data_IF_104701475151
#
_entry.id   IF_104701475151
#
_cell.length_a   1.000
_cell.length_b   1.000
_cell.length_c   1.000
_cell.angle_alpha   90.00
_cell.angle_beta   90.00
_cell.angle_gamma   90.00
#
_symmetry.space_group_name_H-M   'P 1'
#
loop_
_entity.id
_entity.type
_entity.pdbx_description
1 polymer ?
#
# COMPACT_ATOMS: atom_id res chain seq x y z
N UNK A 1 -15.68 2.05 -29.56
CA UNK A 1 -16.70 2.38 -27.77
C UNK A 1 -15.03 2.50 -26.79
N UNK A 2 -14.70 1.47 -26.48
CA UNK A 2 -13.31 1.38 -25.67
C UNK A 2 -12.22 2.14 -26.16
N UNK A 3 -11.70 2.93 -27.55
CA UNK A 3 -10.57 3.57 -28.07
C UNK A 3 -11.53 4.87 -28.16
N UNK A 4 -12.70 4.76 -27.50
CA UNK A 4 -13.42 6.58 -27.98
C UNK A 4 -13.23 7.02 -26.21
N UNK A 5 -12.80 5.86 -24.98
CA UNK A 5 -12.84 6.22 -23.74
C UNK A 5 -11.25 6.78 -23.82
N UNK A 6 -10.71 5.65 -24.43
CA UNK A 6 -9.36 6.55 -24.61
C UNK A 6 -8.77 7.40 -24.83
N UNK A 7 -9.21 8.13 -26.41
CA UNK A 7 -9.13 9.04 -26.47
C UNK A 7 -9.36 10.63 -26.00
N UNK A 8 -10.66 10.11 -25.45
CA UNK A 8 -11.89 11.41 -24.58
C UNK A 8 -10.93 11.60 -22.91
N UNK A 9 -10.07 10.36 -22.49
CA UNK A 9 -9.58 10.70 -21.25
C UNK A 9 -7.89 11.29 -21.47
N UNK A 10 -7.64 10.67 -22.51
CA UNK A 10 -5.99 11.76 -23.08
C UNK A 10 -6.57 13.19 -23.93
N UNK A 11 -7.52 13.52 -24.27
CA UNK A 11 -8.45 14.81 -23.96
C UNK A 11 -8.74 15.82 -22.93
N UNK A 12 -8.32 15.13 -21.76
CA UNK A 12 -8.84 15.84 -20.66
C UNK A 12 -10.12 15.78 -19.86
N UNK A 13 -10.99 15.06 -20.79
CA UNK A 13 -12.16 15.47 -19.99
C UNK A 13 -12.67 14.48 -18.98
N UNK A 14 -13.32 15.15 -18.37
CA UNK A 14 -13.75 14.46 -17.08
C UNK A 14 -14.77 13.11 -16.87
N UNK A 15 -14.72 12.73 -16.17
CA UNK A 15 -15.34 11.16 -16.26
C UNK A 15 -17.19 11.31 -16.71
N UNK A 16 -17.35 12.21 -15.84
CA UNK A 16 -18.87 12.52 -16.21
C UNK A 16 -18.98 13.48 -17.86
N UNK A 17 -18.26 13.91 -18.70
CA UNK A 17 -18.36 14.38 -19.73
C UNK A 17 -18.11 13.09 -20.50
N UNK A 18 -17.08 12.36 -20.13
CA UNK A 18 -17.05 11.28 -21.12
C UNK A 18 -18.56 10.48 -21.22
N UNK A 19 -18.84 9.92 -19.78
CA UNK A 19 -20.05 9.70 -19.57
C UNK A 19 -21.20 10.03 -20.27
N UNK A 20 -21.69 11.25 -20.76
CA UNK A 20 -22.50 12.30 -21.23
C UNK A 20 -22.30 11.82 -22.76
N UNK A 21 -21.13 11.80 -23.27
CA UNK A 21 -20.85 11.67 -25.03
C UNK A 21 -21.07 10.07 -25.20
N UNK A 22 -20.95 9.53 -24.01
CA UNK A 22 -21.02 7.83 -24.64
C UNK A 22 -22.25 7.25 -24.43
N UNK A 23 -23.23 8.42 -23.85
CA UNK A 23 -24.62 7.67 -23.04
C UNK A 23 -24.66 6.37 -22.44
N UNK A 24 -23.64 6.82 -21.62
CA UNK A 24 -23.20 5.78 -20.93
C UNK A 24 -23.18 6.32 -18.85
N UNK A 25 -23.23 5.05 -18.08
CA UNK A 25 -23.47 5.98 -16.57
C UNK A 25 -21.54 5.67 -16.12
N UNK A 26 -21.32 6.76 -15.35
CA UNK A 26 -20.35 7.21 -15.28
C UNK A 26 -19.69 5.53 -14.31
N UNK A 27 -20.12 4.50 -13.72
CA UNK A 27 -19.65 3.38 -12.88
C UNK A 27 -19.40 2.51 -14.32
N UNK A 28 -20.13 2.63 -15.21
CA UNK A 28 -19.67 1.62 -16.65
C UNK A 28 -18.65 2.63 -17.51
N UNK A 29 -18.29 3.53 -17.25
CA UNK A 29 -16.74 4.14 -17.91
C UNK A 29 -16.43 4.31 -17.49
N UNK A 30 -16.27 4.00 -16.00
CA UNK A 30 -14.72 3.90 -15.45
C UNK A 30 -14.67 2.23 -15.16
N UNK A 31 -15.67 1.15 -15.45
CA UNK A 31 -15.40 -0.48 -15.53
C UNK A 31 -14.54 -0.48 -16.76
N UNK A 32 -15.22 -0.01 -17.88
CA UNK A 32 -14.46 0.16 -19.31
C UNK A 32 -13.40 0.39 -19.26
N UNK A 33 -13.21 1.69 -18.84
CA UNK A 33 -12.10 2.23 -18.60
C UNK A 33 -10.67 0.91 -17.93
N UNK A 34 -10.98 1.06 -16.82
CA UNK A 34 -10.35 -0.22 -15.82
C UNK A 34 -9.73 -1.59 -17.29
N UNK A 35 -11.43 -1.94 -17.38
CA UNK A 35 -10.67 -3.27 -18.87
C UNK A 35 -9.75 -2.77 -19.82
N UNK A 36 -9.67 -1.87 -19.99
CA UNK A 36 -8.89 -1.41 -21.29
C UNK A 36 -7.55 -1.13 -20.87
N UNK A 37 -7.69 -0.25 -19.83
CA UNK A 37 -6.43 -0.55 -19.16
C UNK A 37 -5.72 -2.05 -18.34
N UNK A 38 -6.35 -2.58 -18.16
CA UNK A 38 -6.26 -4.19 -18.09
C UNK A 38 -5.57 -4.72 -19.02
N UNK A 39 -6.23 -4.39 -20.40
CA UNK A 39 -5.72 -4.77 -21.43
C UNK A 39 -4.76 -4.69 -21.90
N UNK A 40 -4.69 -3.30 -22.36
CA UNK A 40 -3.28 -2.31 -22.82
C UNK A 40 -2.06 -2.47 -21.78
N UNK A 41 -1.95 -3.18 -20.84
CA UNK A 41 -1.07 -3.11 -20.22
C UNK A 41 -0.45 -4.76 -19.85
N UNK A 42 -1.57 -5.51 -19.98
CA UNK A 42 -1.21 -7.12 -20.27
C UNK A 42 0.30 -7.68 -20.28
N UNK A 43 1.28 -7.42 -19.84
CA UNK A 43 2.60 -7.54 -19.82
C UNK A 43 3.60 -7.52 -18.93
N UNK A 44 2.89 -5.78 -18.26
CA UNK A 44 4.28 -4.78 -17.22
C UNK A 44 4.07 -4.08 -16.32
N UNK A 45 3.14 -4.77 -15.63
CA UNK A 45 2.91 -3.75 -14.52
C UNK A 45 2.57 -4.22 -13.14
N UNK A 46 3.59 -4.56 -12.24
CA UNK A 46 3.26 -5.15 -11.37
C UNK A 46 2.38 -4.74 -10.28
N UNK A 47 2.13 -5.52 -9.32
CA UNK A 47 1.17 -5.23 -8.29
C UNK A 47 2.26 -4.33 -7.40
N UNK A 48 1.50 -3.41 -6.70
CA UNK A 48 2.34 -2.26 -5.64
C UNK A 48 1.26 -1.32 -4.56
N UNK A 49 2.20 -1.53 -3.53
CA UNK A 49 1.47 -0.65 -2.33
C UNK A 49 3.10 0.08 -1.90
N UNK A 50 2.82 1.45 -1.82
CA UNK A 50 3.78 2.50 -1.97
C UNK A 50 3.40 3.72 -0.93
N UNK A 51 4.47 3.85 0.69
CA UNK A 51 3.56 4.76 1.29
C UNK A 51 4.94 6.34 1.58
N UNK A 52 4.74 7.20 1.74
CA UNK A 52 4.99 7.95 1.66
C UNK A 52 4.76 9.22 2.84
N UNK A 53 5.51 10.04 3.65
CA UNK A 53 5.12 10.76 4.73
C UNK A 53 4.99 11.88 3.56
N UNK A 54 3.77 12.91 3.98
CA UNK A 54 3.25 13.84 3.55
C UNK A 54 3.69 15.14 4.75
N UNK A 55 3.85 14.80 5.99
CA UNK A 55 4.27 15.43 6.90
C UNK A 55 4.67 14.97 7.82
N UNK A 56 5.19 15.15 8.76
CA UNK A 56 5.88 14.61 10.01
C UNK A 56 4.81 13.16 10.52
N UNK A 57 4.01 13.65 10.55
CA UNK A 57 2.66 12.54 10.82
C UNK A 57 1.53 12.53 10.44
N UNK A 58 1.65 12.61 8.85
CA UNK A 58 0.72 12.07 7.52
C UNK A 58 1.53 11.25 7.14
N UNK A 59 0.67 10.27 6.63
CA UNK A 59 1.52 8.94 5.81
C UNK A 59 0.08 8.87 4.78
N UNK A 60 0.82 9.21 2.96
CA UNK A 60 0.25 8.79 1.69
C UNK A 60 0.30 7.69 1.17
N UNK A 61 -0.72 6.25 1.81
CA UNK A 61 -0.49 5.12 1.02
C UNK A 61 -1.20 4.82 -0.75
N UNK A 62 -0.89 4.62 -1.42
CA UNK A 62 -1.42 4.36 -2.93
C UNK A 62 -1.19 2.44 -2.80
N UNK A 63 -1.76 1.97 -3.72
CA UNK A 63 -1.34 0.96 -4.11
C UNK A 63 -2.12 0.81 -5.29
N UNK A 64 -1.89 -0.65 -6.09
CA UNK A 64 -2.68 -1.00 -7.39
C UNK A 64 -2.56 -2.57 -7.08
N UNK A 65 -3.60 -3.27 -6.61
CA UNK A 65 -3.70 -4.94 -7.26
C UNK A 65 -3.58 -5.12 -9.17
N UNK A 66 -2.92 -6.43 -8.68
CA UNK A 66 -3.22 -6.27 -10.36
C UNK A 66 -4.89 -7.47 -9.86
N UNK A 67 -5.58 -7.26 -10.93
CA UNK A 67 -6.90 -8.49 -10.69
C UNK A 67 -6.53 -9.73 -10.59
N UNK A 68 -5.14 -10.21 -11.60
CA UNK A 68 -5.12 -11.79 -11.19
C UNK A 68 -4.73 -12.20 -9.59
N UNK A 69 -3.93 -11.45 -9.24
CA UNK A 69 -3.42 -11.91 -8.02
C UNK A 69 -4.26 -11.49 -6.74
N UNK A 70 -4.92 -10.68 -7.00
CA UNK A 70 -6.68 -10.00 -6.32
C UNK A 70 -7.16 -11.99 -6.44
N UNK A 71 -7.65 -12.17 -7.22
CA UNK A 71 -8.39 -12.92 -7.88
C UNK A 71 -7.69 -14.46 -7.31
N UNK A 72 -6.37 -14.65 -7.80
CA UNK A 72 -5.58 -15.84 -7.11
C UNK A 72 -6.01 -15.56 -5.62
N UNK A 73 -5.65 -14.61 -4.82
CA UNK A 73 -5.80 -14.35 -3.42
C UNK A 73 -7.28 -14.47 -2.91
N UNK A 74 -8.61 -14.49 -3.38
CA UNK A 74 -9.45 -15.03 -2.89
C UNK A 74 -9.56 -16.25 -3.07
N UNK A 75 -9.14 -17.14 -4.31
CA UNK A 75 -9.25 -18.25 -4.51
C UNK A 75 -8.04 -19.28 -3.25
N UNK A 76 -7.22 -18.59 -2.62
CA UNK A 76 -6.18 -19.39 -1.57
C UNK A 76 -7.27 -19.01 -0.53
N UNK A 77 -7.86 -17.62 0.54
CA UNK A 77 -8.28 -17.47 1.00
C UNK A 77 -9.69 -16.56 0.85
N UNK A 78 -11.34 -17.35 1.27
CA UNK A 78 -12.71 -16.57 1.03
C UNK A 78 -12.07 -15.23 2.19
N UNK A 79 -12.50 -14.35 1.05
CA UNK A 79 -12.87 -13.02 2.31
C UNK A 79 -14.13 -12.62 3.11
N UNK A 80 -14.02 -12.46 3.95
CA UNK A 80 -15.15 -11.68 5.03
C UNK A 80 -16.25 -10.75 4.26
N UNK A 81 -15.56 -10.00 3.35
CA UNK A 81 -16.45 -8.94 2.69
C UNK A 81 -15.77 -8.85 1.57
N UNK A 82 -16.22 -9.31 -0.25
CA UNK A 82 -15.49 -8.94 -1.20
C UNK A 82 -15.05 -7.72 -1.18
N UNK A 83 -16.58 -6.92 -0.98
CA UNK A 83 -16.26 -5.46 -1.58
C UNK A 83 -15.25 -4.81 -0.43
N UNK A 84 -14.75 -5.12 0.50
CA UNK A 84 -13.86 -4.52 1.64
C UNK A 84 -12.68 -4.98 1.69
N UNK A 85 -11.68 -4.17 1.73
CA UNK A 85 -9.42 -4.79 2.17
C UNK A 85 -9.70 -3.91 3.59
N UNK A 86 -8.52 -3.90 4.12
CA UNK A 86 -8.08 -3.66 5.24
C UNK A 86 -7.00 -3.50 4.89
N UNK A 87 -6.70 -1.76 5.15
CA UNK A 87 -5.14 -1.29 4.99
C UNK A 87 -4.62 -1.23 6.47
N UNK A 88 -3.55 -2.26 6.72
CA UNK A 88 -3.08 -2.32 8.11
C UNK A 88 -1.85 -1.41 8.10
N UNK A 89 -1.41 -0.73 9.28
CA UNK A 89 0.17 0.48 9.18
C UNK A 89 0.50 0.02 10.73
N UNK A 90 1.75 -0.54 10.65
CA UNK A 90 2.62 -1.51 11.75
C UNK A 90 3.58 -0.30 12.18
N UNK A 91 3.63 0.11 13.63
CA UNK A 91 4.62 0.83 14.24
C UNK A 91 6.05 -0.53 14.23
N UNK A 92 7.05 -0.65 13.42
CA UNK A 92 7.98 -1.57 13.80
C UNK A 92 9.30 -0.81 14.18
N UNK A 93 9.11 0.17 14.26
CA UNK A 93 10.54 0.97 15.14
C UNK A 93 11.24 -0.21 16.02
N UNK A 94 12.51 -0.62 15.58
CA UNK A 94 13.26 -0.94 16.20
C UNK A 94 12.91 -2.93 16.54
N UNK A 95 12.40 -3.07 15.75
CA UNK A 95 11.85 -4.51 15.50
C UNK A 95 12.01 -5.35 13.96
N UNK A 96 12.57 -6.51 14.00
CA UNK A 96 12.64 -7.32 13.24
C UNK A 96 11.33 -7.64 12.43
N UNK A 97 10.36 -6.96 11.28
CA UNK A 97 8.72 -7.69 11.26
C UNK A 97 9.03 -8.07 10.47
N UNK A 98 7.74 -9.69 11.31
CA UNK A 98 7.52 -10.89 11.12
C UNK A 98 5.96 -10.84 10.20
N UNK A 99 5.41 -10.15 9.82
CA UNK A 99 4.09 -9.75 9.73
C UNK A 99 2.99 -10.03 10.73
N UNK A 100 3.29 -10.37 12.15
CA UNK A 100 2.41 -10.95 13.53
C UNK A 100 3.08 -9.89 14.56
N UNK A 101 4.39 -9.12 14.84
CA UNK A 101 4.90 -8.42 15.63
C UNK A 101 5.02 -6.42 15.43
N UNK A 102 4.02 -6.06 15.96
CA UNK A 102 4.51 -4.60 15.92
C UNK A 102 4.24 -4.00 17.33
N UNK A 103 4.36 -3.08 17.63
CA UNK A 103 4.34 -2.12 18.64
C UNK A 103 2.97 -1.43 18.74
N UNK A 104 2.21 -1.14 18.04
CA UNK A 104 0.87 -0.94 17.72
C UNK A 104 0.51 -1.22 16.05
N UNK A 105 -0.66 -1.61 15.84
CA UNK A 105 -1.52 -1.65 14.03
C UNK A 105 -2.55 -0.86 14.26
N UNK A 106 -2.40 -0.19 13.07
CA UNK A 106 -3.61 0.86 12.48
C UNK A 106 -4.27 0.24 11.83
N UNK A 107 -5.90 -0.29 11.71
CA UNK A 107 -6.50 -0.85 10.69
C UNK A 107 -7.60 -0.04 10.27
N UNK A 108 -7.61 -0.13 8.98
CA UNK A 108 -8.18 1.03 8.16
C UNK A 108 -9.48 0.20 7.05
N UNK A 109 -10.69 0.31 7.05
CA UNK A 109 -11.34 -0.27 5.99
C UNK A 109 -11.61 0.10 4.99
N UNK A 110 -11.03 -0.10 3.89
CA UNK A 110 -10.65 -0.01 2.72
C UNK A 110 -11.54 0.15 1.44
N UNK A 111 -12.24 0.22 0.25
CA UNK A 111 -13.16 -0.24 -0.28
C UNK A 111 -12.31 -0.85 -1.78
N UNK A 112 -12.52 -1.83 -1.91
CA UNK A 112 -11.74 -2.75 -3.31
C UNK A 112 -11.56 -1.91 -4.65
N UNK A 113 -12.25 -0.89 -4.38
CA UNK A 113 -12.39 0.36 -5.37
C UNK A 113 -11.65 1.11 -4.93
N UNK A 114 -10.83 1.64 -3.96
CA UNK A 114 -9.70 2.44 -3.50
C UNK A 114 -8.36 1.78 -3.67
N UNK A 115 -7.57 3.00 -4.40
CA UNK A 115 -5.98 3.23 -4.22
C UNK A 115 -5.61 3.57 -4.13
N UNK A 116 -5.64 4.59 -2.83
CA UNK A 116 -5.01 5.62 -1.96
C UNK A 116 -5.68 5.53 -0.72
N UNK A 117 -4.97 6.42 0.14
CA UNK A 117 -5.48 6.86 1.67
C UNK A 117 -4.85 7.77 2.36
N UNK A 118 -4.85 8.57 2.73
CA UNK A 118 -3.99 9.43 3.74
C UNK A 118 -4.37 9.13 5.18
N UNK A 119 -3.36 8.40 5.56
CA UNK A 119 -3.56 8.20 7.29
C UNK A 119 -3.04 9.30 7.89
N UNK A 120 -3.14 10.05 9.08
CA UNK A 120 -3.11 10.97 10.16
C UNK A 120 -2.55 10.57 11.28
N UNK A 121 -2.01 11.35 12.08
CA UNK A 121 -1.55 11.01 13.45
C UNK A 121 -0.64 9.90 13.67
N UNK A 122 0.21 9.57 12.82
CA UNK A 122 1.69 8.55 13.14
C UNK A 122 2.46 9.48 14.32
N UNK A 123 2.69 8.68 15.10
CA UNK A 123 3.80 9.24 16.15
C UNK A 123 4.66 9.44 15.42
N UNK A 124 5.59 10.67 15.62
CA UNK A 124 7.30 11.02 15.05
C UNK A 124 7.94 9.97 15.85
N UNK A 125 9.99 10.12 14.91
CA UNK A 125 10.71 8.88 15.21
C UNK A 125 10.12 7.56 15.52
N UNK A 126 9.31 7.56 14.66
CA UNK A 126 9.07 5.82 13.94
C UNK A 126 9.18 5.05 12.61
N UNK A 127 9.02 4.20 12.46
CA UNK A 127 8.83 3.72 11.34
C UNK A 127 7.89 2.85 11.25
N UNK A 128 6.99 2.57 10.02
CA UNK A 128 5.70 1.67 9.50
C UNK A 128 5.94 1.26 8.56
N UNK A 129 5.28 0.01 8.02
CA UNK A 129 5.08 -0.91 6.99
C UNK A 129 3.42 -0.67 7.46
N UNK A 130 3.39 -0.70 6.12
CA UNK A 130 1.93 -0.80 5.38
C UNK A 130 1.27 -1.80 4.71
N UNK A 131 0.65 -3.07 4.80
CA UNK A 131 0.05 -3.91 4.86
C UNK A 131 -1.33 -3.82 3.93
N UNK A 132 -1.59 -4.50 2.83
CA UNK A 132 -2.97 -3.96 2.31
C UNK A 132 -3.32 -5.95 2.01
N UNK A 133 -4.86 -6.28 2.35
CA UNK A 133 -5.13 -7.32 2.51
C UNK A 133 -6.86 -7.60 2.50
N UNK A 134 -7.37 -8.73 3.06
CA UNK A 134 -8.62 -8.44 3.48
C UNK A 134 -8.63 -9.48 4.75
N UNK A 135 -9.82 -9.53 5.54
CA UNK A 135 -10.36 -10.55 6.21
C UNK A 135 -11.08 -11.84 5.96
N UNK A 136 -10.36 -13.00 6.32
CA UNK A 136 -11.30 -13.98 5.63
C UNK A 136 -12.30 -14.40 6.39
N UNK A 137 -13.20 -15.09 6.16
CA UNK A 137 -14.15 -15.56 6.93
C UNK A 137 -13.57 -16.47 8.26
N UNK A 138 -13.09 -16.77 8.35
CA UNK A 138 -12.32 -17.35 9.68
C UNK A 138 -12.07 -15.96 10.46
N UNK A 139 -11.99 -14.82 10.09
CA UNK A 139 -11.67 -13.66 11.11
C UNK A 139 -10.22 -13.73 10.94
N UNK A 140 -9.32 -14.15 10.02
CA UNK A 140 -7.96 -14.04 9.88
C UNK A 140 -7.43 -13.04 8.55
N UNK A 141 -5.80 -12.28 9.17
CA UNK A 141 -5.64 -11.31 7.98
C UNK A 141 -5.14 -12.09 6.71
N UNK A 142 -5.27 -11.67 5.57
CA UNK A 142 -4.66 -12.45 4.61
C UNK A 142 -3.87 -11.39 4.19
N UNK A 143 -2.55 -11.10 4.05
CA UNK A 143 -2.25 -10.16 3.25
C UNK A 143 -1.86 -10.22 1.61
N UNK A 144 -1.71 -9.01 0.79
CA UNK A 144 -1.58 -9.13 -0.39
C UNK A 144 -0.47 -8.63 -1.04
N UNK A 145 -0.42 -7.26 -0.44
CA UNK A 145 0.64 -5.82 -0.40
C UNK A 145 1.20 -5.90 0.83
N UNK A 146 2.68 -5.54 0.65
CA UNK A 146 2.99 -4.85 1.42
C UNK A 146 4.03 -3.74 0.74
N UNK A 147 4.30 -2.66 1.81
CA UNK A 147 4.96 -1.33 1.50
C UNK A 147 6.78 -1.85 1.67
N UNK A 148 7.36 -1.02 1.20
CA UNK A 148 8.58 -0.77 2.06
C UNK A 148 8.19 0.06 3.41
N UNK A 149 9.30 -0.23 4.17
CA UNK A 149 9.47 0.54 5.40
C UNK A 149 9.41 1.40 5.33
N UNK A 150 8.83 2.98 5.93
CA UNK A 150 9.01 4.35 5.59
C UNK A 150 9.21 4.83 7.69
N UNK A 151 9.67 5.97 7.53
CA UNK A 151 10.51 6.35 8.87
C UNK A 151 9.87 7.47 8.68
N UNK A 152 9.44 8.55 9.92
CA UNK A 152 8.95 9.20 10.23
C UNK A 152 10.02 10.18 10.52
N UNK A 153 9.93 11.78 9.98
CA UNK A 153 11.33 12.65 10.42
C UNK A 153 11.65 12.67 12.09
N UNK A 154 13.04 12.96 12.25
CA UNK A 154 13.57 12.69 13.54
C UNK A 154 12.48 13.62 14.11
N UNK A 155 12.50 13.52 16.00
CA UNK A 155 12.00 14.86 16.60
C UNK A 155 13.19 15.88 16.82
N UNK A 156 14.34 15.38 16.92
CA UNK A 156 14.76 16.27 17.53
C UNK A 156 16.14 16.26 16.06
N UNK A 157 17.11 16.77 16.25
CA UNK A 157 19.03 16.68 15.97
C UNK A 157 19.65 15.53 16.73
N UNK A 158 19.82 15.73 17.45
CA UNK A 158 20.20 14.46 19.08
C UNK A 158 20.00 12.68 18.45
N UNK A 159 18.70 13.22 17.63
CA UNK A 159 18.10 11.56 17.24
C UNK A 159 18.69 10.66 16.14
N UNK A 160 19.00 11.81 15.66
CA UNK A 160 20.45 11.40 14.21
C UNK A 160 21.33 10.86 14.58
N UNK A 161 22.22 11.34 15.94
CA UNK A 161 23.39 10.78 16.61
C UNK A 161 23.28 9.44 16.96
N UNK A 162 22.09 8.77 17.92
CA UNK A 162 22.32 8.02 18.49
C UNK A 162 21.73 6.96 17.25
N UNK A 163 21.14 7.08 16.44
CA UNK A 163 20.79 6.25 15.15
C UNK A 163 22.11 6.14 14.24
N UNK A 164 23.15 6.95 14.19
CA UNK A 164 24.00 7.17 13.68
C UNK A 164 25.44 6.36 14.18
N UNK A 165 25.16 6.47 15.61
CA UNK A 165 26.74 5.36 16.41
C UNK A 165 26.23 3.67 16.20
N UNK A 166 24.85 3.39 15.98
CA UNK A 166 24.69 2.20 16.36
C UNK A 166 25.50 1.71 14.96
N UNK A 167 24.77 2.55 13.35
CA UNK A 167 25.26 2.80 12.06
C UNK A 167 26.52 2.31 11.96
N UNK A 168 27.23 2.92 12.29
CA UNK A 168 28.87 2.68 12.14
C UNK A 168 29.38 1.39 12.93
N UNK A 169 28.42 1.00 13.90
CA UNK A 169 28.62 -0.29 14.34
C UNK A 169 28.33 -1.48 13.81
N UNK A 170 27.54 -1.40 13.05
CA UNK A 170 27.43 -2.40 11.80
C UNK A 170 28.45 -2.69 10.65
N UNK A 171 28.40 -1.11 10.23
CA UNK A 171 29.59 -1.06 9.26
C UNK A 171 30.78 -1.94 9.77
N UNK A 172 31.35 -1.31 10.72
CA UNK A 172 32.48 -1.99 11.23
C UNK A 172 32.20 -3.34 11.39
N UNK A 173 31.06 -3.78 11.73
CA UNK A 173 31.09 -5.14 12.63
C UNK A 173 29.27 -5.93 11.22
N UNK A 174 29.53 -6.02 10.25
CA UNK A 174 28.45 -6.33 9.29
C UNK A 174 27.83 -7.78 9.65
N UNK A 175 28.45 -8.71 10.41
CA UNK A 175 28.01 -9.96 10.86
C UNK A 175 27.11 -9.61 12.16
N UNK A 176 27.31 -8.90 12.66
CA UNK A 176 26.26 -8.84 14.11
C UNK A 176 25.03 -8.58 13.60
N UNK A 177 23.86 -8.69 13.81
CA UNK A 177 22.17 -8.28 13.57
C UNK A 177 22.11 -7.17 13.59
N UNK A 178 22.08 -5.81 13.24
CA UNK A 178 22.18 -3.78 13.62
C UNK A 178 20.88 -4.06 14.56
N UNK A 179 21.35 -2.85 15.03
CA UNK A 179 20.00 -2.41 16.18
C UNK A 179 19.22 -1.81 14.98
N UNK A 180 19.67 -0.94 14.34
CA UNK A 180 18.07 -0.81 13.69
C UNK A 180 17.80 -1.49 12.26
N UNK A 181 16.90 -2.61 12.45
CA UNK A 181 16.52 -3.21 10.94
C UNK A 181 15.15 -3.21 11.11
N UNK A 182 14.36 -2.33 10.53
CA UNK A 182 13.72 -1.32 9.96
C UNK A 182 13.09 -2.59 8.47
N UNK A 183 13.84 -3.21 8.06
CA UNK A 183 13.69 -4.54 7.04
C UNK A 183 12.73 -5.33 7.49
N UNK A 184 11.78 -5.69 6.51
CA UNK A 184 10.58 -6.83 6.06
C UNK A 184 11.33 -7.99 6.25
N UNK A 185 11.54 -9.13 6.53
CA UNK A 185 12.05 -10.51 6.48
C UNK A 185 11.92 -10.77 4.53
N UNK A 186 13.17 -10.73 4.13
CA UNK A 186 12.74 -11.29 2.94
C UNK A 186 13.34 -12.71 2.63
N UNK A 187 12.97 -14.11 3.73
CA UNK A 187 12.94 -14.94 3.44
C UNK A 187 11.74 -15.50 3.59
N UNK A 188 10.73 -15.73 2.39
CA UNK A 188 9.70 -16.45 2.07
C UNK A 188 9.63 -16.71 0.38
#
# INVERSE_FOLDING_TARGET
>A
MNKDIVRLNNQHSTWKQIADKLDLSVEKVKYKWRKCVLERDGMSWQSDLNAVFLSADRLYCRWRVHPSILEAAKRCNKPLNPAIMDLRIFDITDIYFNGMNAHSVTCIKVSVSDQFWTIKGLRRNRSYICELGFLTESYLFFPILQSHPVHTPYQSSGDYVYKMYDAEQFHQNPFRVPAWIEHPDCST
#
